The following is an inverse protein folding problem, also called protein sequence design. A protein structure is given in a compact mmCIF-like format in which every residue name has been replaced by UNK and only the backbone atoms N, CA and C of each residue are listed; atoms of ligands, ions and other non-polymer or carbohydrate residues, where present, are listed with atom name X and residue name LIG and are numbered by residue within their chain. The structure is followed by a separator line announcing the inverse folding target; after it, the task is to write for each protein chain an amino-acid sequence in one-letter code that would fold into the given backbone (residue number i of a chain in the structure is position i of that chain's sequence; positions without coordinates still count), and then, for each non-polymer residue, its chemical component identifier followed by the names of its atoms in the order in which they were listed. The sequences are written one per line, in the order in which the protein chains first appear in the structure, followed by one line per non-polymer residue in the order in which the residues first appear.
data_IF_444473224219
#
_entry.id   IF_444473224219
#
_cell.length_a   1.000
_cell.length_b   1.000
_cell.length_c   1.000
_cell.angle_alpha   90.00
_cell.angle_beta   90.00
_cell.angle_gamma   90.00
#
_symmetry.space_group_name_H-M   'P 1'
#
loop_
_entity.id
_entity.type
_entity.pdbx_description
1 polymer ?
#
# COMPACT_ATOMS: atom_id res chain seq x y z
N UNK A 1 2.22 -29.51 3.61
CA UNK A 1 1.21 -28.39 3.24
C UNK A 1 0.83 -27.59 4.15
N UNK A 2 1.08 -26.49 3.65
CA UNK A 2 1.22 -25.17 4.32
C UNK A 2 0.26 -24.78 5.03
N UNK A 3 0.29 -24.24 6.17
CA UNK A 3 -0.91 -23.72 6.94
C UNK A 3 -1.45 -22.63 6.33
N UNK A 4 -2.44 -23.09 5.54
CA UNK A 4 -3.18 -22.07 4.69
C UNK A 4 -4.17 -21.01 5.82
N UNK A 5 -4.18 -21.43 7.05
CA UNK A 5 -5.52 -20.80 8.28
C UNK A 5 -5.35 -20.06 8.86
N UNK A 6 -3.30 -19.27 8.85
CA UNK A 6 -3.20 -18.47 9.71
C UNK A 6 -2.94 -16.74 8.99
N UNK A 7 -3.19 -16.13 8.20
CA UNK A 7 -3.12 -15.31 7.27
C UNK A 7 -3.41 -13.84 8.32
N UNK A 8 -2.75 -12.93 8.27
CA UNK A 8 -2.69 -12.03 9.22
C UNK A 8 -2.36 -10.29 8.05
N UNK A 9 -3.51 -9.61 8.55
CA UNK A 9 -3.08 -8.35 7.69
C UNK A 9 -1.96 -7.32 8.08
N UNK A 10 -1.20 -7.01 6.55
CA UNK A 10 -0.64 -6.30 6.93
C UNK A 10 -0.64 -4.38 6.68
N UNK A 11 -0.67 -3.94 7.26
CA UNK A 11 -0.93 -2.67 6.43
C UNK A 11 0.36 -1.72 5.76
N UNK A 12 0.64 -1.62 4.30
CA UNK A 12 2.06 -1.39 3.84
C UNK A 12 1.39 -0.23 3.46
N UNK A 13 2.63 1.46 3.66
CA UNK A 13 2.63 2.40 2.57
C UNK A 13 3.38 2.39 1.81
N UNK A 14 2.84 2.77 0.51
CA UNK A 14 4.26 2.98 -0.55
C UNK A 14 4.22 4.34 -0.90
N UNK A 15 5.75 4.69 -0.79
CA UNK A 15 5.22 5.83 -1.60
C UNK A 15 5.60 5.57 -3.46
N UNK A 16 5.02 6.26 -4.64
CA UNK A 16 4.51 5.45 -5.87
C UNK A 16 4.77 6.83 -7.07
N UNK A 17 4.39 6.61 -7.80
CA UNK A 17 3.92 7.76 -9.06
C UNK A 17 2.90 7.67 -9.55
N UNK A 18 2.06 9.05 -9.71
CA UNK A 18 0.75 8.53 -10.97
C UNK A 18 0.98 8.71 -12.30
N UNK A 19 0.69 8.13 -13.07
CA UNK A 19 0.91 7.98 -14.52
C UNK A 19 1.16 9.59 -14.96
N UNK A 20 0.92 10.72 -14.55
CA UNK A 20 1.07 12.20 -14.89
C UNK A 20 2.42 13.02 -14.47
N UNK A 21 3.66 11.50 -13.86
CA UNK A 21 4.38 11.89 -13.30
C UNK A 21 4.23 12.42 -11.86
N UNK A 22 3.46 12.35 -11.17
CA UNK A 22 3.00 13.33 -9.55
C UNK A 22 3.50 11.79 -8.50
N UNK A 23 4.60 12.26 -7.63
CA UNK A 23 4.58 11.25 -6.01
C UNK A 23 3.41 11.48 -5.30
N UNK A 24 2.91 10.30 -5.14
CA UNK A 24 1.83 9.99 -4.34
C UNK A 24 2.20 9.28 -3.16
N UNK A 25 1.19 8.97 -2.48
CA UNK A 25 1.24 8.04 -1.27
C UNK A 25 0.29 6.98 -1.90
N UNK A 26 0.23 5.44 -1.57
CA UNK A 26 -0.66 4.66 -1.44
C UNK A 26 -0.63 3.71 -0.17
N UNK A 27 -2.08 3.15 0.35
CA UNK A 27 -2.67 2.46 1.26
C UNK A 27 -2.72 0.99 0.70
N UNK A 28 -1.92 0.03 1.01
CA UNK A 28 -2.40 -1.17 1.13
C UNK A 28 -2.74 -2.22 2.11
N UNK A 29 -3.54 -3.19 2.15
CA UNK A 29 -4.03 -4.42 3.66
C UNK A 29 -3.37 -5.68 2.93
N UNK A 30 -2.31 -5.95 3.21
CA UNK A 30 -2.30 -7.53 2.38
C UNK A 30 -2.45 -8.60 3.61
N UNK A 31 -3.32 -9.54 3.03
CA UNK A 31 -3.47 -10.56 4.14
C UNK A 31 -2.41 -11.89 3.60
N UNK A 32 -1.72 -11.88 4.56
CA UNK A 32 0.06 -13.48 4.54
C UNK A 32 -0.12 -13.91 5.46
N UNK A 33 0.34 -15.16 5.46
CA UNK A 33 1.16 -15.78 6.44
C UNK A 33 2.19 -15.10 6.89
N UNK A 34 2.47 -15.86 8.28
CA UNK A 34 3.54 -15.57 9.02
C UNK A 34 5.28 -15.70 8.19
N UNK A 35 5.16 -17.04 7.18
CA UNK A 35 6.38 -17.35 6.49
C UNK A 35 6.31 -16.15 5.42
N UNK A 36 5.29 -16.17 4.71
CA UNK A 36 5.00 -14.94 3.91
C UNK A 36 5.82 -13.85 4.09
N UNK A 37 5.06 -13.41 5.02
CA UNK A 37 5.68 -12.08 6.38
C UNK A 37 7.08 -11.65 6.10
N UNK A 38 7.65 -12.70 6.46
CA UNK A 38 9.13 -13.28 6.84
C UNK A 38 9.86 -13.33 5.33
N UNK A 39 9.28 -13.44 4.48
CA UNK A 39 9.74 -14.10 3.20
C UNK A 39 9.87 -12.95 2.50
N UNK A 40 9.41 -11.47 2.66
CA UNK A 40 8.79 -10.14 2.31
C UNK A 40 7.85 -10.52 0.99
N UNK A 41 6.97 -11.33 1.15
CA UNK A 41 6.29 -11.66 -0.34
C UNK A 41 4.87 -10.27 -0.07
N UNK A 42 4.72 -10.20 1.16
CA UNK A 42 3.45 -8.91 1.65
C UNK A 42 3.79 -7.71 0.32
N UNK A 43 4.74 -7.26 -0.35
CA UNK A 43 5.57 -6.33 -0.77
C UNK A 43 5.05 -6.53 -2.31
N UNK A 44 5.29 -7.61 -2.61
CA UNK A 44 4.97 -8.30 -4.32
C UNK A 44 3.49 -8.09 -4.67
N UNK A 45 2.66 -8.66 -3.07
CA UNK A 45 1.24 -8.43 -3.48
C UNK A 45 1.12 -6.61 -2.79
N UNK A 46 1.62 -5.87 -2.44
CA UNK A 46 1.17 -4.49 -2.51
C UNK A 46 1.57 -4.13 -4.10
N UNK A 47 2.60 -4.20 -4.17
CA UNK A 47 3.26 -3.66 -6.01
C UNK A 47 2.04 -3.89 -7.04
N UNK A 48 1.94 -5.52 -6.93
CA UNK A 48 0.62 -5.95 -7.68
C UNK A 48 -0.70 -5.21 -7.76
N UNK A 49 -1.03 -4.87 -6.47
CA UNK A 49 -2.15 -4.02 -6.35
C UNK A 49 -1.64 -2.79 -6.97
N UNK A 50 -0.83 -2.14 -6.83
CA UNK A 50 -0.65 -0.73 -7.28
C UNK A 50 -0.39 -0.30 -8.74
N UNK A 51 -0.11 -1.54 -9.31
CA UNK A 51 -0.20 -1.42 -10.82
C UNK A 51 -1.31 -1.77 -11.25
N UNK A 52 -2.19 -2.35 -10.13
CA UNK A 52 -3.40 -2.89 -10.69
C UNK A 52 -4.55 -1.52 -10.47
N UNK A 53 -3.72 -0.69 -9.82
CA UNK A 53 -4.61 0.59 -9.53
C UNK A 53 -3.96 1.94 -10.39
N UNK A 54 -3.13 1.26 -11.51
CA UNK A 54 -2.77 2.41 -12.58
C UNK A 54 -1.46 3.15 -12.03
N UNK A 55 -0.93 3.04 -10.68
CA UNK A 55 0.37 3.46 -9.81
C UNK A 55 1.33 3.26 -10.72
N UNK A 56 2.72 4.01 -10.54
CA UNK A 56 3.35 3.81 -11.48
C UNK A 56 4.60 4.02 -10.81
N UNK A 57 5.89 3.16 -10.77
CA UNK A 57 7.42 3.62 -9.97
C UNK A 57 8.17 4.62 -10.00
N UNK A 58 8.73 4.70 -9.03
CA UNK A 58 9.22 3.58 -8.29
C UNK A 58 8.63 3.61 -6.91
N UNK A 59 8.06 2.55 -6.66
CA UNK A 59 7.65 1.79 -5.43
C UNK A 59 8.56 1.56 -4.19
N UNK A 60 8.63 2.17 -3.03
CA UNK A 60 9.11 2.44 -1.68
C UNK A 60 7.98 2.33 -0.58
N UNK A 61 8.58 0.94 0.10
CA UNK A 61 7.54 0.26 0.70
C UNK A 61 7.86 0.80 2.12
N UNK A 62 7.01 0.73 3.06
CA UNK A 62 6.96 0.69 4.34
C UNK A 62 5.66 -0.27 5.15
N UNK A 63 6.41 -1.13 5.97
CA UNK A 63 5.23 -1.77 6.77
C UNK A 63 5.03 -1.29 8.40
N UNK A 64 4.27 -1.91 9.15
CA UNK A 64 4.33 -1.20 10.32
C UNK A 64 5.55 -1.81 11.00
N UNK A 65 6.04 -2.24 11.01
CA UNK A 65 7.70 -2.54 11.44
C UNK A 65 8.62 -2.12 11.25
N UNK A 66 8.73 -1.43 10.38
CA UNK A 66 9.89 -0.49 9.51
C UNK A 66 9.32 1.16 9.28
N UNK A 67 7.99 1.34 9.18
CA UNK A 67 7.82 2.51 9.37
C UNK A 67 7.98 3.21 10.78
N UNK A 68 8.53 4.56 10.35
CA UNK A 68 7.86 5.41 12.32
C UNK A 68 5.99 5.43 12.07
N UNK A 69 6.43 4.90 13.57
CA UNK A 69 4.79 4.65 14.06
C UNK A 69 3.74 6.29 13.37
N UNK A 70 4.01 7.20 13.09
CA UNK A 70 3.70 8.20 13.00
C UNK A 70 3.22 8.00 11.51
N UNK A 71 4.04 7.87 11.08
CA UNK A 71 4.05 7.38 9.23
C UNK A 71 2.80 7.03 8.58
N UNK A 72 2.30 5.86 8.97
CA UNK A 72 0.63 5.03 8.51
C UNK A 72 -0.53 5.78 8.88
N UNK A 73 -0.52 6.57 10.44
CA UNK A 73 -1.49 7.68 10.26
C UNK A 73 -1.77 8.92 9.91
N UNK A 74 -0.54 9.53 9.58
CA UNK A 74 -0.38 10.75 9.01
C UNK A 74 -0.75 10.67 7.16
N UNK A 75 -0.41 9.16 6.22
CA UNK A 75 -0.71 9.20 4.96
C UNK A 75 -1.81 8.36 5.51
N UNK A 76 -2.46 8.23 6.24
CA UNK A 76 -4.10 8.11 5.94
C UNK A 76 -4.50 9.47 6.38
N UNK A 77 -4.54 10.23 7.31
CA UNK A 77 -4.79 11.28 6.97
C UNK A 77 -4.99 12.18 5.88
N UNK A 78 -3.47 12.46 5.25
CA UNK A 78 -3.35 12.90 4.43
C UNK A 78 -4.35 12.52 2.82
N UNK A 79 -4.82 10.84 2.72
CA UNK A 79 -5.59 10.68 1.63
C UNK A 79 -6.88 10.69 2.41
N UNK A 80 -7.42 10.76 3.25
CA UNK A 80 -8.63 11.27 3.20
C UNK A 80 -8.99 12.78 3.30
N UNK A 81 -7.96 13.99 2.80
CA UNK A 81 -8.04 15.04 2.91
C UNK A 81 -8.75 15.30 1.05
N UNK A 82 -9.86 15.61 1.13
CA UNK A 82 -10.66 15.54 -0.35
C UNK A 82 -9.76 16.74 -1.32
N UNK A 83 -8.40 16.33 -2.10
CA UNK A 83 -8.38 17.27 -2.41
C UNK A 83 -9.55 18.24 -3.74
N UNK A 84 -9.13 20.09 -3.58
CA UNK A 84 -10.09 20.15 -4.35
C UNK A 84 -9.35 20.38 -5.65
N UNK A 85 -10.42 19.83 -6.85
CA UNK A 85 -10.12 19.15 -8.20
C UNK A 85 -8.86 18.70 -8.61
N UNK A 86 -8.74 16.86 -8.33
CA UNK A 86 -8.01 16.21 -9.15
C UNK A 86 -8.62 15.56 -9.85
N UNK A 87 -9.09 15.10 -10.99
CA UNK A 87 -10.17 14.63 -11.72
C UNK A 87 -9.34 12.99 -11.77
N UNK A 88 -8.36 12.82 -11.59
CA UNK A 88 -8.28 11.52 -10.97
C UNK A 88 -8.52 10.65 -9.53
N UNK A 89 -8.55 11.51 -8.77
CA UNK A 89 -8.28 11.36 -6.70
C UNK A 89 -9.53 10.46 -7.19
N UNK A 90 -10.75 9.52 -7.98
CA UNK A 90 -11.23 8.61 -7.49
C UNK A 90 -10.90 7.27 -6.72
N UNK A 91 -10.61 7.52 -5.47
CA UNK A 91 -10.57 6.01 -4.89
C UNK A 91 -9.67 4.89 -5.37
N UNK A 92 -8.87 4.76 -5.12
CA UNK A 92 -7.50 3.74 -5.67
C UNK A 92 -6.98 3.16 -3.92
N UNK A 93 -9.00 2.97 -3.07
CA UNK A 93 -8.86 2.16 -1.96
C UNK A 93 -8.50 0.91 -3.15
N UNK A 94 -7.27 0.20 -2.30
CA UNK A 94 -7.07 -1.63 -2.88
C UNK A 94 -8.54 -1.71 -2.46
N UNK A 95 -9.83 -2.87 -3.41
CA UNK A 95 -10.51 -3.08 -3.12
C UNK A 95 -10.23 -4.61 -1.80
N UNK A 96 -10.63 -4.67 -0.95
CA UNK A 96 -10.70 -5.68 0.24
C UNK A 96 -10.81 -7.12 -0.18
#
# INVERSE_FOLDING_TARGET
MADCTNTQPITVVSACMRPDGTPTFAICVIRVSQDERENGVHYYHAEADLLQAGLEEPFVHFDETEAPAFLIPAVRDYLAVPTPSDPAAKEAACPA
#
